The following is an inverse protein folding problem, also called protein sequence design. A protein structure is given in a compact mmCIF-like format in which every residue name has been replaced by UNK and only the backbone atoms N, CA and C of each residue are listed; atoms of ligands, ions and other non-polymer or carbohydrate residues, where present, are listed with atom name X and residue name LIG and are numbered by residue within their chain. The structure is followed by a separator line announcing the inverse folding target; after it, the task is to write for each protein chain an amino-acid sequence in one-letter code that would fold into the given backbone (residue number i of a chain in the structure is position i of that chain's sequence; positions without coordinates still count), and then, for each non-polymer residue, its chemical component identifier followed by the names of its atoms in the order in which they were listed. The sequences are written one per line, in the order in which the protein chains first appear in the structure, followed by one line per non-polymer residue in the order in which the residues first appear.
data_IF_843102148537
#
_entry.id   IF_843102148537
#
_cell.length_a   1.000
_cell.length_b   1.000
_cell.length_c   1.000
_cell.angle_alpha   90.00
_cell.angle_beta   90.00
_cell.angle_gamma   90.00
#
_symmetry.space_group_name_H-M   'P 1'
#
loop_
_entity.id
_entity.type
_entity.pdbx_description
1 polymer ?
#
# COMPACT_ATOMS: atom_id res chain seq x y z
N UNK A 1 -2.39 -0.68 8.15
CA UNK A 1 -3.83 -1.63 8.30
C UNK A 1 -4.41 -0.96 7.60
N UNK A 2 -5.63 -0.96 5.94
CA UNK A 2 -6.03 -0.30 5.58
C UNK A 2 -8.06 -1.99 5.97
N UNK A 3 -8.61 -0.49 5.22
CA UNK A 3 -9.80 -1.21 4.34
C UNK A 3 -10.46 -1.04 3.36
N UNK A 4 -11.11 -1.83 2.86
CA UNK A 4 -11.19 -1.84 1.18
C UNK A 4 -12.01 -2.97 0.53
N UNK A 5 -12.97 -2.62 -0.26
CA UNK A 5 -13.83 -3.63 -1.42
C UNK A 5 -12.11 -4.18 -2.84
N UNK A 6 -11.76 -5.23 -2.04
CA UNK A 6 -10.69 -5.75 -2.98
C UNK A 6 -11.12 -6.93 -3.80
N UNK A 7 -12.69 -7.23 -3.94
CA UNK A 7 -12.99 -8.37 -4.81
C UNK A 7 -14.41 -8.15 -5.25
N UNK A 8 -15.06 -6.88 -5.14
CA UNK A 8 -16.16 -6.51 -6.61
C UNK A 8 -17.63 -7.24 -5.61
N UNK A 9 -17.34 -7.55 -4.01
CA UNK A 9 -18.58 -7.71 -3.45
C UNK A 9 -19.66 -6.91 -2.43
N UNK A 10 -19.03 -5.56 -2.97
CA UNK A 10 -19.33 -4.40 -2.07
C UNK A 10 -19.23 -5.76 -0.37
N UNK A 11 -18.55 -5.76 -0.23
CA UNK A 11 -17.42 -6.25 1.51
C UNK A 11 -16.36 -5.93 1.86
N UNK A 12 -15.90 -4.75 2.61
CA UNK A 12 -14.62 -4.45 2.55
C UNK A 12 -13.63 -5.64 2.93
N UNK A 13 -12.74 -6.05 2.95
CA UNK A 13 -11.68 -6.43 3.03
C UNK A 13 -10.47 -6.10 4.13
N UNK A 14 -9.96 -6.62 4.77
CA UNK A 14 -8.52 -6.07 6.09
C UNK A 14 -7.72 -6.46 5.11
N UNK A 15 -6.61 -5.43 5.05
CA UNK A 15 -5.54 -5.50 4.42
C UNK A 15 -4.11 -4.90 5.65
N UNK A 16 -3.09 -5.95 5.73
CA UNK A 16 -2.45 -5.46 6.41
C UNK A 16 -0.80 -5.72 6.09
N UNK A 17 -0.77 -4.39 6.53
CA UNK A 17 1.38 -4.26 5.96
C UNK A 17 2.02 -4.79 7.12
N UNK A 18 3.17 -5.54 7.16
CA UNK A 18 3.83 -6.15 8.04
C UNK A 18 4.89 -4.91 8.57
N UNK A 19 5.14 -4.63 10.25
CA UNK A 19 5.49 -3.64 10.40
C UNK A 19 6.82 -3.86 10.78
N UNK A 20 8.19 -2.98 11.25
CA UNK A 20 9.90 -3.67 10.88
C UNK A 20 10.01 -4.98 11.68
N UNK A 21 11.03 -5.58 11.30
CA UNK A 21 11.51 -6.72 11.13
C UNK A 21 10.72 -7.94 10.49
N UNK A 22 9.07 -7.95 10.09
CA UNK A 22 8.32 -8.69 9.45
C UNK A 22 8.57 -8.43 8.14
N UNK A 23 9.37 -7.35 7.69
CA UNK A 23 9.76 -6.94 6.46
C UNK A 23 8.27 -6.73 4.98
N UNK A 24 8.61 -6.35 3.73
CA UNK A 24 7.82 -6.25 3.37
C UNK A 24 6.21 -6.47 2.76
N UNK A 25 5.93 -7.48 3.90
CA UNK A 25 4.79 -8.26 3.88
C UNK A 25 3.40 -7.56 3.70
N UNK A 26 2.43 -8.36 2.84
CA UNK A 26 1.22 -7.85 2.71
C UNK A 26 0.45 -9.23 2.83
N UNK A 27 -0.66 -8.91 3.65
CA UNK A 27 -1.25 -10.19 3.86
C UNK A 27 -3.37 -9.06 3.74
N UNK A 28 -4.32 -10.08 3.02
CA UNK A 28 -5.46 -9.56 3.20
C UNK A 28 -6.40 -10.46 3.76
N UNK A 29 -7.28 -10.45 4.44
CA UNK A 29 -8.12 -10.87 5.45
C UNK A 29 -9.59 -10.77 4.64
N UNK A 30 -10.47 -11.33 5.01
CA UNK A 30 -12.32 -10.88 4.67
C UNK A 30 -12.58 -10.39 6.29
N UNK A 31 -13.93 -9.64 6.18
CA UNK A 31 -14.29 -9.38 7.56
C UNK A 31 -14.91 -10.38 8.26
N UNK A 32 -14.55 -11.59 8.34
CA UNK A 32 -14.52 -12.69 9.28
C UNK A 32 -13.05 -13.05 10.27
N UNK A 33 -11.99 -12.00 9.52
CA UNK A 33 -10.29 -11.95 10.02
C UNK A 33 -9.85 -13.46 9.39
N UNK A 34 -10.15 -14.13 8.01
CA UNK A 34 -9.72 -15.18 7.97
C UNK A 34 -8.94 -14.86 6.10
N UNK A 35 -7.94 -15.13 6.48
CA UNK A 35 -6.90 -15.08 5.05
C UNK A 35 -7.75 -15.72 3.91
N UNK A 36 -7.57 -14.50 3.04
CA UNK A 36 -8.16 -14.95 1.40
C UNK A 36 -7.11 -14.82 0.21
N UNK A 37 -5.74 -14.91 0.77
CA UNK A 37 -5.14 -14.75 -0.34
C UNK A 37 -3.58 -15.36 0.64
N UNK A 38 -2.06 -15.74 0.47
CA UNK A 38 -1.32 -16.13 0.83
C UNK A 38 -0.62 -15.35 1.52
N UNK A 39 -0.69 -13.80 1.00
CA UNK A 39 0.15 -13.12 0.73
C UNK A 39 1.10 -12.53 0.08
N UNK A 40 1.63 -11.08 -0.19
CA UNK A 40 2.77 -10.78 -0.87
C UNK A 40 3.98 -10.10 -0.31
N UNK A 41 5.02 -9.94 -0.79
CA UNK A 41 6.11 -9.14 -0.66
C UNK A 41 6.36 -7.98 -1.65
N UNK A 42 5.77 -6.88 -1.07
CA UNK A 42 5.31 -5.23 -1.85
C UNK A 42 6.84 -4.80 -2.54
N UNK A 43 7.93 -5.68 -1.97
CA UNK A 43 9.09 -4.62 -2.23
C UNK A 43 10.62 -6.18 -1.49
N UNK A 44 11.59 -5.68 -2.19
CA UNK A 44 12.40 -6.63 -1.31
C UNK A 44 12.08 -7.55 -0.50
N UNK A 45 12.23 -9.54 -0.44
CA UNK A 45 11.69 -9.76 0.56
C UNK A 45 13.25 -9.89 1.65
N UNK A 46 14.11 -9.22 1.50
CA UNK A 46 15.05 -8.97 2.48
C UNK A 46 15.10 -7.53 3.08
N UNK A 47 14.11 -7.03 2.28
CA UNK A 47 13.91 -5.26 3.14
C UNK A 47 13.64 -5.85 4.55
N UNK A 48 13.77 -5.11 5.91
CA UNK A 48 13.02 -5.11 7.02
C UNK A 48 12.52 -4.45 7.35
N UNK A 49 12.46 -2.85 7.34
CA UNK A 49 11.84 -1.70 7.75
C UNK A 49 9.88 -2.25 7.49
N UNK A 50 9.90 -2.47 7.01
CA UNK A 50 8.27 -2.96 6.61
C UNK A 50 7.39 -2.65 5.68
N UNK A 51 6.05 -2.50 5.44
CA UNK A 51 5.45 -1.61 4.38
C UNK A 51 4.21 -1.00 4.89
N UNK A 52 4.06 0.28 4.70
CA UNK A 52 2.85 0.77 4.94
C UNK A 52 1.93 0.62 3.83
N UNK A 53 0.45 0.96 3.90
CA UNK A 53 -0.49 0.40 3.10
C UNK A 53 -1.63 1.22 3.17
N UNK A 54 -2.36 1.72 2.03
CA UNK A 54 -3.65 2.35 2.19
C UNK A 54 -4.18 1.84 0.79
N UNK A 55 -5.49 2.09 0.71
CA UNK A 55 -6.43 0.99 -0.13
C UNK A 55 -7.43 2.34 -0.83
N UNK A 56 -8.17 1.96 -2.31
CA UNK A 56 -8.78 2.95 -2.52
C UNK A 56 -8.68 2.51 -4.40
N UNK A 57 -9.94 2.34 -5.36
CA UNK A 57 -9.78 2.36 -6.21
C UNK A 57 -9.22 3.39 -7.32
N UNK A 58 -7.77 2.67 -8.27
CA UNK A 58 -6.89 4.03 -8.41
C UNK A 58 -7.06 3.65 -9.99
N UNK A 59 -7.84 2.53 -10.53
CA UNK A 59 -7.58 2.50 -12.28
C UNK A 59 -8.97 2.96 -12.54
N UNK A 60 -9.88 3.00 -11.59
CA UNK A 60 -11.31 3.02 -11.64
C UNK A 60 -12.33 1.82 -12.40
N UNK A 61 -12.04 0.93 -12.00
CA UNK A 61 -12.54 -0.86 -12.45
C UNK A 61 -13.34 -0.96 -11.37
N UNK A 62 -13.67 -0.09 -10.17
CA UNK A 62 -14.79 -0.70 -8.83
C UNK A 62 -14.78 -1.63 -8.25
N UNK A 63 -12.93 -1.57 -7.78
CA UNK A 63 -12.55 -2.46 -7.02
C UNK A 63 -11.33 -2.01 -6.55
N UNK A 64 -11.48 -2.00 -5.38
CA UNK A 64 -10.26 -1.30 -4.64
C UNK A 64 -8.81 -1.72 -4.94
N UNK A 65 -7.60 -0.85 -4.90
CA UNK A 65 -6.36 -1.26 -5.28
C UNK A 65 -5.40 -1.25 -4.00
N UNK A 66 -4.33 -2.33 -3.66
CA UNK A 66 -3.52 -1.88 -2.37
C UNK A 66 -2.44 -1.04 -2.66
N UNK A 67 -2.55 0.06 -2.45
CA UNK A 67 -0.89 1.54 -2.28
C UNK A 67 -0.16 1.12 -0.77
N UNK A 68 1.01 0.61 -1.43
CA UNK A 68 2.37 0.47 -0.76
C UNK A 68 3.05 1.93 -0.53
N UNK A 69 3.66 1.68 0.05
CA UNK A 69 5.02 2.87 0.74
C UNK A 69 6.04 1.88 1.60
N UNK A 70 7.28 2.17 1.06
CA UNK A 70 8.21 1.44 2.10
C UNK A 70 8.82 2.03 2.90
N UNK A 71 8.15 1.32 4.30
CA UNK A 71 9.41 1.53 5.65
C UNK A 71 10.60 2.60 5.42
N UNK A 72 11.37 2.72 6.60
CA UNK A 72 12.92 3.57 6.45
C UNK A 72 13.52 3.11 5.77
N UNK A 73 14.57 3.28 5.19
CA UNK A 73 15.89 3.09 4.63
C UNK A 73 15.74 2.37 2.85
N UNK A 74 13.93 1.80 2.30
CA UNK A 74 13.97 2.15 1.18
C UNK A 74 13.73 3.39 0.45
N UNK A 75 13.99 3.21 -1.21
CA UNK A 75 13.46 4.14 -2.20
C UNK A 75 12.35 4.79 -2.12
N UNK A 76 11.82 5.43 -1.91
CA UNK A 76 10.81 6.36 -1.59
C UNK A 76 9.58 5.99 -3.03
N UNK A 77 9.78 4.76 -3.12
CA UNK A 77 8.82 4.38 -4.71
C UNK A 77 7.58 3.74 -3.49
N UNK A 78 6.29 4.52 -4.14
CA UNK A 78 5.51 4.38 -4.33
C UNK A 78 4.96 2.44 -4.99
N UNK A 79 3.74 1.72 -4.67
CA UNK A 79 3.41 0.59 -5.56
C UNK A 79 2.20 0.10 -5.56
N UNK A 80 0.67 0.00 -6.65
CA UNK A 80 -0.02 -0.09 -6.68
C UNK A 80 -0.02 -1.79 -7.15
N UNK A 81 -1.09 -2.18 -5.94
CA UNK A 81 -1.18 -3.70 -6.48
C UNK A 81 -2.54 -4.23 -6.29
N UNK A 82 -2.71 -5.22 -7.03
CA UNK A 82 -3.95 -6.15 -6.63
C UNK A 82 -4.45 -6.74 -5.33
N UNK A 83 -5.14 -7.37 -5.17
CA UNK A 83 -5.55 -8.24 -4.28
C UNK A 83 -5.01 -9.47 -4.00
N UNK A 84 -4.57 -9.65 -5.18
CA UNK A 84 -3.09 -11.20 -5.40
C UNK A 84 -1.83 -11.09 -5.66
N UNK A 85 -1.36 -9.56 -5.26
CA UNK A 85 0.14 -8.90 -5.06
C UNK A 85 0.77 -9.00 -6.64
N UNK A 86 -0.33 -8.44 -7.59
CA UNK A 86 0.11 -8.39 -9.20
C UNK A 86 0.04 -6.54 -9.12
N UNK A 87 1.41 -6.49 -9.51
CA UNK A 87 1.82 -5.06 -9.55
C UNK A 87 0.50 -4.36 -10.52
N UNK A 88 0.19 -3.06 -10.52
CA UNK A 88 -0.63 -2.71 -11.46
C UNK A 88 -0.03 -1.29 -11.57
N UNK A 89 0.79 -0.58 -10.79
CA UNK A 89 1.71 0.90 -10.57
C UNK A 89 2.61 0.97 -10.04
N UNK A 90 3.67 1.31 -10.28
CA UNK A 90 4.39 2.01 -9.40
C UNK A 90 5.50 3.61 -10.10
N UNK A 91 5.66 4.64 -8.79
CA UNK A 91 6.36 5.47 -9.27
C UNK A 91 7.04 6.00 -8.02
N UNK A 92 8.12 6.97 -8.24
CA UNK A 92 9.07 7.47 -7.17
C UNK A 92 8.38 8.89 -6.79
N UNK A 93 8.04 8.46 -4.94
CA UNK A 93 7.30 9.81 -4.55
C UNK A 93 7.85 11.20 -4.72
N UNK A 94 9.15 11.11 -4.18
CA UNK A 94 10.33 11.94 -3.66
C UNK A 94 11.49 11.89 -4.15
N UNK A 95 12.37 12.73 -3.89
CA UNK A 95 14.01 12.02 -4.11
C UNK A 95 14.24 10.69 -4.12
N UNK A 96 15.09 10.40 -5.38
CA UNK A 96 15.21 9.20 -5.17
C UNK A 96 16.30 8.27 -4.39
N UNK A 97 17.25 9.51 -3.30
CA UNK A 97 17.79 9.40 -2.23
C UNK A 97 17.63 9.44 -1.06
N UNK A 98 16.09 10.17 -0.85
CA UNK A 98 15.53 10.18 0.32
C UNK A 98 15.30 8.40 0.95
N UNK A 99 15.37 8.65 2.25
CA UNK A 99 15.43 7.19 2.73
C UNK A 99 14.52 7.09 4.18
N UNK A 100 13.63 8.00 4.10
CA UNK A 100 12.69 8.72 5.47
C UNK A 100 11.54 7.33 5.46
N UNK A 101 11.27 6.51 4.20
CA UNK A 101 10.27 5.88 3.88
C UNK A 101 8.96 6.59 3.53
N UNK A 102 8.05 5.86 3.12
CA UNK A 102 6.77 6.48 2.51
C UNK A 102 5.36 6.24 3.21
N UNK A 103 4.77 6.99 4.19
CA UNK A 103 3.47 7.06 4.33
C UNK A 103 2.43 6.97 3.05
N UNK A 104 0.98 6.37 3.65
CA UNK A 104 0.51 6.25 1.86
C UNK A 104 -0.81 6.51 2.59
N UNK A 105 -1.44 7.08 1.66
CA UNK A 105 -3.46 7.56 1.68
C UNK A 105 -3.71 7.37 0.57
N UNK A 106 -4.94 7.20 0.49
CA UNK A 106 -5.56 7.68 -0.76
C UNK A 106 -7.21 8.21 -0.60
N UNK A 107 -7.35 9.05 -1.35
CA UNK A 107 -8.56 9.94 -1.72
C UNK A 107 -9.00 10.24 -3.31
N UNK A 108 -10.11 10.56 -3.21
CA UNK A 108 -10.75 11.16 -4.45
C UNK A 108 -10.58 12.58 -4.16
N UNK A 109 -9.80 13.27 -4.60
CA UNK A 109 -9.55 14.73 -4.08
C UNK A 109 -10.48 15.50 -6.02
N UNK A 110 -9.95 15.07 -6.93
CA UNK A 110 -10.68 15.56 -7.86
C UNK A 110 -11.93 15.53 -8.28
N UNK A 111 -12.91 14.25 -7.87
CA UNK A 111 -13.96 13.46 -7.83
C UNK A 111 -14.33 13.25 -9.67
N UNK A 112 -13.51 12.52 -9.80
CA UNK A 112 -13.51 11.57 -10.93
C UNK A 112 -14.13 10.06 -10.94
N UNK A 113 -14.17 9.82 -9.36
CA UNK A 113 -14.29 8.55 -9.15
C UNK A 113 -13.11 7.62 -9.02
N UNK A 114 -12.40 8.03 -8.99
CA UNK A 114 -11.09 7.03 -8.85
C UNK A 114 -10.38 7.96 -7.51
N UNK A 115 -9.47 6.75 -7.01
CA UNK A 115 -8.75 7.42 -5.62
C UNK A 115 -7.37 7.72 -5.96
N UNK A 116 -7.03 8.88 -5.69
CA UNK A 116 -6.13 9.48 -5.79
C UNK A 116 -4.93 9.23 -4.89
N UNK A 117 -3.44 8.34 -4.99
CA UNK A 117 -2.61 7.88 -4.19
C UNK A 117 -1.54 8.81 -3.74
N UNK A 118 -1.71 8.54 -2.36
CA UNK A 118 -0.74 10.25 -1.98
C UNK A 118 0.66 9.48 -1.28
N UNK A 119 1.99 9.82 -0.96
CA UNK A 119 2.77 9.65 -0.61
C UNK A 119 3.42 10.82 0.28
N UNK A 120 3.57 10.43 1.67
CA UNK A 120 4.30 11.09 2.91
C UNK A 120 5.61 11.14 3.16
N UNK A 121 6.12 11.45 3.74
CA UNK A 121 7.77 11.78 4.22
C UNK A 121 7.79 11.11 5.29
N UNK A 122 7.82 10.06 5.81
CA UNK A 122 8.42 10.05 7.47
C UNK A 122 9.20 10.71 8.63
N UNK A 123 9.99 11.93 7.97
CA UNK A 123 10.25 12.72 9.13
C UNK A 123 10.35 14.12 7.77
N UNK A 124 9.52 14.92 8.42
CA UNK A 124 9.20 16.66 7.98
C UNK A 124 10.27 17.27 8.56
N UNK A 125 11.52 17.05 9.60
CA UNK A 125 12.17 17.71 10.27
C UNK A 125 13.29 16.97 10.84
N UNK A 126 15.04 17.38 10.74
CA UNK A 126 15.98 16.33 11.20
C UNK A 126 16.16 17.28 11.89
N UNK A 127 16.41 16.21 13.26
CA UNK A 127 17.52 16.62 14.24
C UNK A 127 17.89 15.13 14.89
#
# INVERSE_FOLDING_TARGET
MAIGDLNGDNVNEIIAGAGVGGGPHVRVFNKDGRVINPGFFAYDPAFRSGVNVAVGDVDGDGIDDIITGPGRGGIPEMKIFDRNGNRKASWIAFDRSDRNGVEVLATDFDLDGKAEPIGMSLQPFGL
#
